data_IF_505909020346
#
_entry.id   IF_505909020346
#
_cell.length_a   1.000
_cell.length_b   1.000
_cell.length_c   1.000
_cell.angle_alpha   90.00
_cell.angle_beta   90.00
_cell.angle_gamma   90.00
#
_symmetry.space_group_name_H-M   'P 1'
#
loop_
_entity.id
_entity.type
_entity.pdbx_description
1 polymer ?
#
# COMPACT_ATOMS: atom_id res chain seq x y z
N UNK A 1 -0.45 -14.01 8.85
CA UNK A 1 0.80 -13.74 9.84
C UNK A 1 -0.36 -13.46 10.65
N UNK A 2 0.17 -12.69 12.51
CA UNK A 2 -0.90 -12.39 13.14
C UNK A 2 -1.37 -10.64 12.82
N UNK A 3 -1.47 -10.56 11.66
CA UNK A 3 -1.81 -9.75 10.69
C UNK A 3 -2.86 -9.96 9.56
N UNK A 4 -2.95 -11.03 9.22
CA UNK A 4 -3.55 -11.63 8.01
C UNK A 4 -3.22 -11.76 7.12
N UNK A 5 -1.87 -11.25 6.74
CA UNK A 5 -1.30 -11.64 5.71
C UNK A 5 -0.52 -12.84 5.77
N UNK A 6 -0.93 -13.42 4.46
CA UNK A 6 -0.69 -15.18 3.96
C UNK A 6 0.56 -14.96 2.78
N UNK A 7 1.49 -16.12 3.12
CA UNK A 7 2.55 -16.26 2.23
C UNK A 7 2.04 -15.89 0.58
N UNK A 8 1.45 -16.31 -0.20
CA UNK A 8 0.83 -15.98 -1.43
C UNK A 8 0.68 -13.82 -1.36
N UNK A 9 0.37 -13.52 -0.03
CA UNK A 9 0.68 -11.70 -0.35
C UNK A 9 1.90 -11.30 -0.45
N UNK A 10 3.16 -12.09 0.10
CA UNK A 10 4.09 -11.86 -0.42
C UNK A 10 4.67 -11.96 -1.33
N UNK A 11 4.98 -13.07 -1.90
CA UNK A 11 5.17 -13.66 -2.90
C UNK A 11 4.41 -12.45 -4.40
N UNK A 12 3.09 -11.92 -4.30
CA UNK A 12 2.33 -11.44 -5.21
C UNK A 12 3.18 -9.67 -4.97
N UNK A 13 3.23 -9.33 -3.78
CA UNK A 13 3.86 -7.85 -3.17
C UNK A 13 5.10 -7.66 -4.05
N UNK A 14 5.77 -8.83 -4.03
CA UNK A 14 7.25 -8.56 -4.54
C UNK A 14 7.15 -9.28 -6.39
N UNK A 15 6.09 -9.34 -6.75
CA UNK A 15 5.82 -9.89 -8.39
C UNK A 15 6.64 -11.22 -8.54
N UNK A 16 6.73 -12.01 -7.51
CA UNK A 16 7.69 -13.28 -7.74
C UNK A 16 6.79 -14.30 -8.86
N UNK A 17 6.43 -14.17 -9.73
CA UNK A 17 5.76 -15.09 -9.95
C UNK A 17 5.87 -16.95 -9.98
N UNK A 18 7.52 -16.91 -9.73
CA UNK A 18 7.70 -18.37 -9.64
C UNK A 18 7.14 -19.21 -8.36
N UNK A 19 7.48 -18.28 -7.02
CA UNK A 19 7.07 -18.37 -5.86
C UNK A 19 5.40 -18.70 -5.68
N UNK A 20 5.00 -17.05 -6.57
CA UNK A 20 3.44 -17.59 -6.18
C UNK A 20 2.77 -18.83 -7.02
N UNK A 21 3.09 -19.55 -8.16
CA UNK A 21 3.13 -21.16 -8.83
C UNK A 21 3.26 -21.80 -7.85
N UNK A 22 4.59 -21.74 -7.20
CA UNK A 22 4.92 -23.09 -6.29
C UNK A 22 4.14 -22.83 -4.89
N UNK A 23 3.58 -21.89 -4.77
CA UNK A 23 2.66 -21.86 -3.11
C UNK A 23 1.37 -22.05 -3.92
N UNK A 24 1.05 -21.77 -4.98
CA UNK A 24 -0.73 -22.28 -5.64
C UNK A 24 -0.80 -24.01 -5.77
N UNK A 25 0.11 -24.55 -6.51
CA UNK A 25 0.29 -25.95 -7.17
C UNK A 25 0.97 -26.78 -6.20
N UNK A 26 2.08 -26.38 -5.41
CA UNK A 26 2.72 -26.96 -4.74
C UNK A 26 2.24 -27.40 -3.20
N UNK A 27 2.29 -26.11 -2.36
CA UNK A 27 2.00 -26.15 -1.48
C UNK A 27 0.74 -26.05 -1.07
N UNK A 28 -0.41 -25.78 -1.90
CA UNK A 28 -2.13 -25.36 -2.16
C UNK A 28 -2.40 -24.22 -1.15
N UNK A 29 -1.80 -23.21 -0.94
CA UNK A 29 -2.44 -22.30 -0.41
C UNK A 29 -3.54 -21.62 -0.55
N UNK A 30 -4.60 -21.21 0.58
CA UNK A 30 -6.00 -20.87 -0.01
C UNK A 30 -5.29 -19.33 -0.72
N UNK A 31 -5.88 -19.29 -2.12
CA UNK A 31 -5.52 -17.85 -3.06
C UNK A 31 -6.24 -16.33 -2.71
N UNK A 32 -7.44 -16.86 -1.84
CA UNK A 32 -8.34 -15.78 -1.09
C UNK A 32 -8.05 -15.27 0.16
N UNK A 33 -6.79 -16.27 0.86
CA UNK A 33 -6.81 -16.67 2.79
C UNK A 33 -6.33 -15.11 2.90
N UNK A 34 -6.82 -14.53 3.94
CA UNK A 34 -6.07 -13.46 4.72
C UNK A 34 -6.90 -12.61 5.21
N UNK A 35 -6.86 -11.23 5.67
CA UNK A 35 -7.68 -10.08 6.61
C UNK A 35 -8.31 -9.63 5.42
N UNK A 36 -9.53 -9.71 5.30
CA UNK A 36 -11.07 -9.11 4.78
C UNK A 36 -10.44 -7.64 4.72
N UNK A 37 -10.03 -6.95 5.77
CA UNK A 37 -9.31 -5.44 5.14
C UNK A 37 -8.23 -5.13 4.91
N UNK A 38 -7.28 -6.23 4.40
CA UNK A 38 -6.31 -5.80 3.83
C UNK A 38 -6.57 -5.95 2.03
N UNK A 39 -5.72 -5.70 1.28
CA UNK A 39 -5.74 -6.01 -0.59
C UNK A 39 -5.58 -7.64 -0.25
N UNK A 40 -6.89 -8.20 -1.09
CA UNK A 40 -6.47 -9.49 -1.86
C UNK A 40 -5.52 -9.67 -2.28
N UNK A 41 -4.36 -10.77 -2.80
CA UNK A 41 -3.58 -11.24 -3.66
C UNK A 41 -3.53 -10.73 -4.60
N UNK A 42 -4.88 -11.08 -5.43
CA UNK A 42 -5.54 -10.17 -6.51
C UNK A 42 -5.55 -9.10 -6.63
N UNK A 43 -5.66 -7.86 -5.78
CA UNK A 43 -6.07 -6.75 -5.73
C UNK A 43 -4.37 -6.18 -5.63
N UNK A 44 -3.82 -6.74 -5.17
CA UNK A 44 -2.08 -6.25 -5.02
C UNK A 44 -1.45 -6.52 -6.47
N UNK A 45 -1.57 -7.46 -6.73
CA UNK A 45 -1.10 -7.92 -8.13
C UNK A 45 -1.75 -6.64 -9.36
N UNK A 46 -3.26 -6.21 -8.99
CA UNK A 46 -3.94 -5.34 -9.75
C UNK A 46 -3.19 -4.24 -9.63
N UNK A 47 -2.80 -3.25 -8.32
CA UNK A 47 -1.90 -2.77 -8.04
C UNK A 47 -0.60 -2.13 -8.51
N UNK A 48 -0.20 -3.52 -8.76
CA UNK A 48 1.70 -3.66 -9.16
C UNK A 48 1.56 -3.63 -10.56
N UNK A 49 0.02 -3.63 -11.83
CA UNK A 49 -0.13 -3.66 -13.04
C UNK A 49 0.59 -5.08 -13.35
N UNK A 50 0.82 -6.17 -12.28
CA UNK A 50 1.65 -7.31 -12.84
C UNK A 50 0.18 -8.42 -14.03
N UNK A 51 0.22 -8.49 -15.01
CA UNK A 51 -0.94 -9.07 -15.88
C UNK A 51 -0.87 -10.73 -15.61
N UNK A 52 0.36 -11.16 -15.37
CA UNK A 52 1.16 -12.48 -15.42
C UNK A 52 -0.18 -13.11 -14.34
N UNK A 53 0.50 -12.26 -13.13
CA UNK A 53 -0.01 -12.63 -11.73
C UNK A 53 -1.40 -12.67 -11.51
N UNK A 54 -1.73 -11.43 -12.16
CA UNK A 54 -3.38 -11.26 -12.21
C UNK A 54 -3.81 -12.74 -12.90
N UNK A 55 -3.19 -13.29 -14.01
CA UNK A 55 -3.96 -14.32 -14.66
C UNK A 55 -4.09 -15.53 -14.07
N UNK A 56 -2.61 -15.67 -13.83
CA UNK A 56 -2.40 -16.83 -12.64
C UNK A 56 -3.54 -16.83 -11.61
N UNK A 57 -3.38 -15.89 -10.64
CA UNK A 57 -4.91 -15.89 -9.36
C UNK A 57 -6.19 -16.42 -10.15
N UNK A 58 -6.38 -15.40 -11.13
CA UNK A 58 -8.02 -15.59 -11.56
C UNK A 58 -8.21 -17.53 -12.10
N UNK A 59 -6.99 -17.73 -12.46
CA UNK A 59 -6.89 -18.91 -13.18
C UNK A 59 -7.47 -20.05 -12.14
N UNK A 60 -6.66 -19.48 -11.00
CA UNK A 60 -6.97 -20.15 -9.61
C UNK A 60 -8.31 -19.64 -8.64
N UNK A 61 -9.14 -18.76 -8.99
CA UNK A 61 -9.92 -18.64 -8.28
C UNK A 61 -9.96 -17.59 -7.18
N UNK A 62 -8.78 -16.97 -7.71
CA UNK A 62 -8.31 -15.58 -6.80
C UNK A 62 -9.88 -14.55 -6.98
N UNK A 63 -10.05 -13.72 -6.06
CA UNK A 63 -11.12 -12.94 -5.90
C UNK A 63 -10.38 -11.63 -5.41
N UNK A 64 -10.91 -10.60 -6.10
CA UNK A 64 -10.63 -9.27 -5.21
C UNK A 64 -11.24 -9.29 -3.98
N UNK A 65 -11.18 -8.34 -3.27
CA UNK A 65 -11.25 -7.77 -1.85
C UNK A 65 -12.42 -7.75 -1.36
N UNK A 66 -13.42 -7.00 -2.44
CA UNK A 66 -14.34 -6.81 -3.06
C UNK A 66 -15.30 -7.88 -2.89
N UNK A 67 -15.02 -9.10 -3.21
CA UNK A 67 -15.76 -10.19 -3.73
C UNK A 67 -15.37 -10.55 -3.17
N UNK A 68 -14.46 -11.01 -1.83
CA UNK A 68 -13.81 -11.51 -0.52
C UNK A 68 -14.97 -11.10 -0.12
N UNK A 69 -15.21 -9.94 0.55
CA UNK A 69 -16.31 -9.26 1.56
C UNK A 69 -17.57 -9.86 1.14
N UNK A 70 -18.20 -9.38 -0.22
CA UNK A 70 -19.29 -9.91 -0.53
C UNK A 70 -19.58 -11.33 -0.65
N UNK A 71 -19.00 -12.12 -0.98
CA UNK A 71 -19.00 -13.54 -0.71
C UNK A 71 -19.23 -13.98 0.93
N UNK A 72 -18.17 -13.27 1.91
CA UNK A 72 -18.30 -13.56 3.17
C UNK A 72 -19.43 -13.11 3.54
N UNK A 73 -19.91 -12.01 3.57
CA UNK A 73 -21.42 -11.60 3.52
C UNK A 73 -22.62 -12.79 3.12
N UNK A 74 -22.11 -13.26 1.81
CA UNK A 74 -23.26 -14.15 1.17
C UNK A 74 -23.18 -15.37 2.29
N UNK A 75 -22.11 -16.11 2.77
CA UNK A 75 -21.91 -16.85 3.33
C UNK A 75 -22.54 -16.72 5.07
N UNK A 76 -22.30 -15.28 5.26
CA UNK A 76 -22.72 -15.07 6.58
C UNK A 76 -24.22 -14.91 6.70
N UNK A 77 -24.54 -14.32 5.54
CA UNK A 77 -26.26 -14.33 5.42
C UNK A 77 -26.78 -15.51 5.00
N UNK A 78 -26.15 -16.73 4.37
CA UNK A 78 -26.58 -18.08 4.17
C UNK A 78 -26.66 -19.02 5.13
N UNK A 79 -25.88 -18.71 6.52
CA UNK A 79 -25.54 -19.18 7.56
C UNK A 79 -26.73 -18.55 8.90
N UNK A 80 -26.98 -17.26 8.84
CA UNK A 80 -27.99 -16.67 9.57
C UNK A 80 -29.46 -17.20 8.84
N UNK A 81 -29.81 -17.71 7.41
CA UNK A 81 -30.30 -18.23 6.96
C UNK A 81 -30.69 -19.92 7.01
N UNK A 82 -29.76 -20.14 7.15
CA UNK A 82 -29.45 -21.59 7.24
C UNK A 82 -29.90 -21.53 9.04
N UNK A 83 -29.54 -20.59 9.98
CA UNK A 83 -30.10 -20.91 11.54
C UNK A 83 -31.69 -20.60 11.48
N UNK A 84 -31.84 -19.44 11.09
CA UNK A 84 -32.96 -18.98 10.39
C UNK A 84 -34.08 -20.29 9.90
N UNK A 85 -33.52 -21.00 8.88
CA UNK A 85 -34.08 -22.81 8.21
C UNK A 85 -34.04 -23.51 9.00
N UNK A 86 -33.02 -23.99 10.53
CA UNK A 86 -33.20 -24.12 11.83
C UNK A 86 -34.52 -24.52 11.72
N UNK A 87 -34.91 -22.93 12.12
CA UNK A 87 -35.98 -22.93 13.08
C UNK A 87 -37.57 -22.55 12.48
N UNK A 88 -37.73 -22.27 11.13
CA UNK A 88 -38.33 -22.79 10.43
C UNK A 88 -38.80 -23.75 9.69
N UNK A 89 -37.63 -24.64 9.96
CA UNK A 89 -38.23 -26.58 9.96
C UNK A 89 -38.99 -27.01 10.03
N UNK A 90 -40.35 -25.88 10.97
CA UNK A 90 -41.38 -26.22 11.35
C UNK A 90 -42.55 -26.07 9.98
N UNK A 91 -42.49 -25.44 8.82
CA UNK A 91 -43.30 -25.12 7.44
C UNK A 91 -42.42 -24.94 6.14
N UNK A 92 -42.73 -25.99 5.61
CA UNK A 92 -42.17 -25.69 3.72
C UNK A 92 -43.26 -25.41 3.70
N UNK A 93 -43.44 -25.01 2.09
CA UNK A 93 -42.44 -24.93 0.52
C UNK A 93 -42.41 -23.69 -0.64
N UNK A 94 -40.89 -23.57 -0.67
CA UNK A 94 -40.44 -23.70 -1.94
C UNK A 94 -41.07 -22.47 -3.39
N UNK A 95 -39.55 -21.97 -3.83
CA UNK A 95 -39.97 -21.93 -5.52
C UNK A 95 -38.65 -20.33 -5.83
N UNK A 96 -38.09 -20.53 -6.72
CA UNK A 96 -37.69 -19.87 -8.26
C UNK A 96 -36.86 -18.93 -8.43
N UNK A 97 -35.53 -19.39 -9.13
CA UNK A 97 -34.96 -18.44 -9.71
C UNK A 97 -34.50 -16.97 -10.29
N UNK A 98 -33.53 -16.76 -10.67
CA UNK A 98 -32.88 -16.26 -11.83
C UNK A 98 -32.48 -13.99 -11.69
N UNK A 99 -31.32 -13.83 -11.40
CA UNK A 99 -30.91 -12.51 -12.60
C UNK A 99 -29.82 -11.82 -11.97
N UNK A 100 -28.55 -12.11 -12.96
CA UNK A 100 -27.34 -11.14 -12.74
C UNK A 100 -26.37 -11.55 -13.97
N UNK A 101 -26.43 -11.26 -15.35
CA UNK A 101 -25.59 -11.92 -15.97
C UNK A 101 -25.15 -10.80 -16.54
N UNK A 102 -24.75 -9.65 -16.36
CA UNK A 102 -24.34 -8.59 -17.19
C UNK A 102 -23.06 -7.81 -16.21
N UNK A 103 -21.57 -8.16 -16.12
CA UNK A 103 -20.74 -7.56 -15.71
C UNK A 103 -19.18 -7.57 -16.37
N UNK A 104 -19.05 -8.98 -17.17
CA UNK A 104 -18.03 -9.69 -17.72
C UNK A 104 -17.59 -8.62 -18.94
N UNK A 105 -18.42 -8.10 -19.56
CA UNK A 105 -18.06 -7.62 -21.02
C UNK A 105 -17.38 -6.17 -20.95
N UNK A 106 -17.29 -5.42 -20.15
CA UNK A 106 -17.08 -4.07 -19.61
C UNK A 106 -15.19 -4.57 -19.77
N UNK A 107 -14.81 -4.92 -18.21
CA UNK A 107 -13.38 -5.53 -17.92
C UNK A 107 -12.92 -6.02 -19.32
N UNK A 108 -13.54 -6.14 -20.18
CA UNK A 108 -12.56 -6.82 -21.35
C UNK A 108 -12.14 -6.07 -22.04
N UNK A 109 -12.44 -4.74 -22.20
CA UNK A 109 -11.91 -3.78 -22.98
C UNK A 109 -11.03 -2.51 -23.10
N UNK A 110 -10.86 -2.44 -21.68
CA UNK A 110 -9.43 -1.37 -21.03
C UNK A 110 -8.12 -2.66 -20.88
N UNK A 111 -8.28 -4.14 -21.20
CA UNK A 111 -7.58 -4.92 -20.98
C UNK A 111 -6.53 -4.56 -22.21
N UNK A 112 -6.76 -3.70 -23.69
CA UNK A 112 -6.01 -3.84 -24.95
C UNK A 112 -5.27 -3.27 -25.34
N UNK A 113 -4.48 -1.70 -24.52
CA UNK A 113 -4.02 -0.93 -24.59
C UNK A 113 -2.56 -0.58 -23.55
N UNK A 114 -1.86 -1.56 -23.06
CA UNK A 114 -0.29 -1.38 -23.06
C UNK A 114 0.07 -2.29 -22.77
N UNK A 115 0.62 -2.86 -24.03
CA UNK A 115 1.73 -3.47 -23.47
C UNK A 115 2.84 -3.41 -24.45
N UNK A 116 3.56 -2.32 -22.98
CA UNK A 116 4.78 -1.81 -23.13
C UNK A 116 5.34 -2.76 -22.87
N UNK A 117 6.61 -3.64 -24.23
CA UNK A 117 7.76 -4.19 -24.14
C UNK A 117 8.90 -3.99 -23.01
N UNK A 118 8.40 -4.38 -21.22
CA UNK A 118 9.70 -4.14 -20.99
C UNK A 118 10.82 -4.55 -21.11
N UNK A 119 12.08 -3.97 -21.47
CA UNK A 119 13.78 -4.38 -21.49
C UNK A 119 13.85 -4.54 -19.57
N UNK A 120 13.98 -6.33 -19.33
CA UNK A 120 13.99 -6.12 -18.19
C UNK A 120 15.56 -6.13 -17.96
N UNK A 121 16.53 -4.94 -16.78
CA UNK A 121 17.23 -4.95 -16.71
C UNK A 121 18.18 -5.98 -16.06
N UNK A 122 19.24 -6.56 -16.27
CA UNK A 122 19.66 -7.67 -14.82
C UNK A 122 19.80 -6.76 -13.59
N UNK A 123 19.88 -7.39 -12.52
CA UNK A 123 19.87 -6.98 -11.26
C UNK A 123 20.81 -6.31 -10.92
N UNK A 124 22.47 -6.29 -11.58
CA UNK A 124 23.30 -5.45 -10.81
C UNK A 124 23.82 -4.41 -11.87
N UNK A 125 22.81 -4.12 -12.79
CA UNK A 125 23.02 -3.02 -14.02
C UNK A 125 21.74 -1.75 -13.05
N UNK A 126 20.84 -2.79 -12.57
CA UNK A 126 19.81 -2.05 -11.44
C UNK A 126 20.37 -1.28 -10.32
N UNK A 127 20.77 -2.34 -9.55
CA UNK A 127 21.34 -1.64 -8.55
C UNK A 127 22.21 -0.67 -8.52
N UNK A 128 23.28 -0.47 -9.45
CA UNK A 128 23.99 0.21 -9.82
C UNK A 128 23.16 1.54 -10.30
N UNK A 129 22.88 1.86 -11.41
CA UNK A 129 21.51 2.54 -11.28
C UNK A 129 20.65 3.41 -10.30
N UNK A 130 20.27 2.82 -9.51
CA UNK A 130 19.54 3.11 -8.14
C UNK A 130 20.61 3.93 -7.07
N UNK A 131 22.00 3.33 -7.14
CA UNK A 131 22.85 3.71 -6.35
C UNK A 131 23.91 4.80 -7.18
N UNK A 132 23.93 5.19 -8.63
CA UNK A 132 24.26 6.38 -8.93
C UNK A 132 22.29 7.52 -8.82
N UNK A 133 21.42 7.07 -8.87
CA UNK A 133 19.97 8.29 -8.89
C UNK A 133 20.42 8.63 -7.70
N UNK A 134 20.39 7.81 -6.60
CA UNK A 134 20.73 8.18 -5.45
C UNK A 134 21.91 8.97 -4.60
N UNK A 135 22.84 8.59 -5.27
CA UNK A 135 24.31 9.46 -5.12
C UNK A 135 23.96 11.00 -5.52
N UNK A 136 23.15 11.04 -6.77
CA UNK A 136 23.47 12.57 -7.63
C UNK A 136 22.74 13.01 -6.90
N UNK A 137 21.34 12.73 -6.40
CA UNK A 137 20.27 13.04 -5.38
C UNK A 137 20.53 13.95 -4.25
N UNK A 138 21.46 13.12 -3.44
CA UNK A 138 22.05 13.63 -2.39
C UNK A 138 23.03 14.94 -2.64
N UNK A 139 23.97 14.94 -3.75
CA UNK A 139 24.53 15.69 -3.98
C UNK A 139 24.17 17.02 -4.56
N UNK A 140 23.07 17.02 -4.81
CA UNK A 140 22.05 18.25 -5.71
C UNK A 140 21.58 18.75 -4.46
N UNK A 141 21.39 17.64 -3.40
CA UNK A 141 20.37 18.41 -2.53
C UNK A 141 21.34 19.27 -1.57
N UNK A 142 22.68 18.68 -1.50
CA UNK A 142 23.51 19.62 -0.75
C UNK A 142 24.07 21.12 -1.48
N UNK A 143 24.18 20.87 -2.32
CA UNK A 143 23.75 22.22 -3.70
C UNK A 143 22.60 23.17 -3.64
N UNK A 144 21.09 22.51 -2.74
CA UNK A 144 20.35 23.15 -2.78
C UNK A 144 19.64 23.50 -4.52
N UNK A 145 19.95 22.62 -5.35
CA UNK A 145 19.94 22.15 -6.46
C UNK A 145 18.72 21.28 -6.69
N UNK A 146 17.59 21.79 -6.11
CA UNK A 146 16.33 21.11 -5.85
C UNK A 146 15.45 20.42 -7.02
N UNK A 147 15.68 21.29 -8.16
CA UNK A 147 14.76 20.82 -9.28
C UNK A 147 15.70 19.41 -10.00
N UNK A 148 17.30 19.62 -9.91
CA UNK A 148 18.06 18.10 -10.33
C UNK A 148 17.87 17.12 -9.25
N UNK A 149 17.65 17.61 -8.18
CA UNK A 149 17.38 16.48 -7.07
C UNK A 149 15.97 15.83 -7.34
N UNK A 150 15.05 16.58 -7.40
CA UNK A 150 14.02 16.38 -8.36
C UNK A 150 14.09 14.98 -9.30
N UNK A 151 14.68 15.49 -10.40
CA UNK A 151 14.77 15.09 -11.54
C UNK A 151 15.41 13.20 -11.23
N UNK A 152 16.20 13.11 -10.52
CA UNK A 152 17.47 11.98 -9.97
C UNK A 152 16.11 10.96 -9.43
N UNK A 153 15.22 11.94 -8.22
CA UNK A 153 14.51 11.08 -7.40
C UNK A 153 13.45 10.56 -8.49
N UNK A 154 12.67 10.99 -8.99
CA UNK A 154 12.05 10.60 -10.19
C UNK A 154 12.18 9.45 -11.32
N UNK A 155 13.14 9.68 -11.78
CA UNK A 155 14.00 8.96 -12.31
C UNK A 155 14.05 7.03 -11.36
N UNK A 156 14.40 7.79 -10.35
CA UNK A 156 14.35 6.42 -9.57
C UNK A 156 13.75 6.04 -9.15
N UNK A 157 12.64 6.79 -9.14
CA UNK A 157 11.09 6.25 -8.69
C UNK A 157 10.66 5.37 -9.67
N UNK A 158 10.63 5.73 -11.17
CA UNK A 158 10.06 5.10 -12.20
C UNK A 158 10.62 3.68 -12.20
N UNK A 159 12.00 3.78 -12.27
CA UNK A 159 13.04 2.85 -12.18
C UNK A 159 12.65 1.72 -10.96
N UNK A 160 12.39 2.15 -9.68
CA UNK A 160 11.86 0.87 -8.89
C UNK A 160 10.05 0.47 -9.29
N UNK A 161 9.63 1.32 -9.82
CA UNK A 161 8.00 1.28 -9.99
C UNK A 161 8.20 -0.20 -11.41
N UNK A 162 9.42 0.15 -12.44
CA UNK A 162 9.10 -0.73 -13.14
C UNK A 162 9.71 -2.33 -12.91
N UNK A 163 11.02 -2.22 -11.78
CA UNK A 163 11.37 -3.34 -11.83
C UNK A 163 11.03 -4.01 -10.28
N UNK A 164 9.86 -3.21 -9.49
CA UNK A 164 9.20 -4.38 -8.76
C UNK A 164 7.96 -3.76 -8.60
N UNK A 165 7.50 -3.15 -9.41
CA UNK A 165 5.85 -3.00 -9.22
C UNK A 165 5.65 -1.55 -8.27
N UNK A 166 4.14 -1.25 -8.20
CA UNK A 166 3.82 -0.18 -7.16
C UNK A 166 3.89 -0.59 -6.16
N UNK A 167 3.36 -1.39 -5.55
CA UNK A 167 3.45 -1.67 -3.85
C UNK A 167 4.51 -2.68 -3.69
N UNK A 168 5.21 -1.42 -3.33
CA UNK A 168 6.88 -2.21 -3.14
C UNK A 168 7.40 -1.20 -2.06
N UNK A 169 7.92 -1.49 -0.83
CA UNK A 169 8.58 -0.90 0.03
C UNK A 169 9.57 -0.08 -0.40
N UNK A 170 10.33 -0.16 -1.31
CA UNK A 170 11.34 0.62 -2.09
C UNK A 170 10.76 1.96 -2.95
N UNK A 171 9.40 1.75 -3.22
CA UNK A 171 8.94 2.58 -4.22
C UNK A 171 8.16 3.69 -3.00
N UNK A 172 7.67 3.10 -1.81
CA UNK A 172 7.21 4.09 -0.77
C UNK A 172 8.29 4.97 -0.47
N UNK A 173 9.80 4.42 -0.13
CA UNK A 173 10.49 5.09 0.14
C UNK A 173 11.18 6.17 -1.06
N UNK A 174 10.88 6.08 -1.95
CA UNK A 174 11.30 6.61 -2.92
C UNK A 174 10.10 7.83 -3.07
N UNK A 175 8.87 8.30 -2.84
CA UNK A 175 7.86 8.53 -2.69
C UNK A 175 8.19 9.63 -1.65
N UNK A 176 8.62 9.23 -0.27
CA UNK A 176 8.98 9.58 0.54
C UNK A 176 9.87 10.90 0.64
N UNK A 177 11.29 10.58 -0.13
CA UNK A 177 12.17 11.38 -0.59
C UNK A 177 12.25 12.38 -1.36
N UNK A 178 11.10 12.21 -2.34
CA UNK A 178 10.50 13.03 -3.14
C UNK A 178 9.66 13.95 -2.71
N UNK A 179 9.04 13.68 -1.67
CA UNK A 179 8.33 14.75 -0.36
C UNK A 179 9.45 15.31 0.05
N UNK A 180 10.36 15.03 0.42
CA UNK A 180 11.34 15.85 1.32
C UNK A 180 12.47 16.63 0.63
N UNK A 181 12.56 16.03 -0.80
CA UNK A 181 12.72 17.48 -1.80
C UNK A 181 11.93 18.78 -1.82
N UNK A 182 10.70 18.34 -2.07
CA UNK A 182 9.41 19.28 -1.92
C UNK A 182 9.27 20.06 -0.91
N UNK A 183 9.29 19.49 0.66
CA UNK A 183 9.71 20.07 1.36
C UNK A 183 10.70 21.36 1.75
N UNK A 184 11.99 20.87 1.04
CA UNK A 184 12.88 21.84 1.04
C UNK A 184 12.83 22.48 0.32
N UNK A 185 12.40 22.58 -0.59
CA UNK A 185 11.89 23.51 -2.14
C UNK A 185 10.91 24.65 -1.25
N UNK A 186 10.46 24.21 -0.65
CA UNK A 186 9.30 25.04 -0.01
C UNK A 186 7.67 24.79 -0.54
N UNK A 187 8.20 23.80 -1.66
CA UNK A 187 6.53 23.57 -2.19
C UNK A 187 5.89 22.40 -1.39
N UNK A 188 5.01 22.72 -0.32
CA UNK A 188 4.68 22.19 0.90
C UNK A 188 2.89 21.17 0.21
N UNK A 189 2.47 21.87 -0.87
CA UNK A 189 0.93 21.09 -1.28
C UNK A 189 1.83 19.66 -2.34
N UNK A 190 2.90 19.80 -2.73
CA UNK A 190 3.13 18.60 -3.32
C UNK A 190 4.23 17.96 -2.35
N UNK A 191 4.60 18.29 -1.38
CA UNK A 191 5.39 17.27 -0.27
C UNK A 191 4.32 16.42 0.03
N UNK A 192 3.33 17.27 0.72
CA UNK A 192 2.35 16.53 1.50
C UNK A 192 1.59 15.37 0.47
N UNK A 193 1.64 15.57 -0.94
CA UNK A 193 0.96 14.87 -1.80
C UNK A 193 1.70 13.39 -1.55
N UNK A 194 3.37 13.76 -1.78
CA UNK A 194 4.12 12.86 -2.63
C UNK A 194 4.55 11.66 -0.60
N UNK A 195 4.64 12.12 0.34
CA UNK A 195 4.13 11.53 1.80
C UNK A 195 2.73 10.96 1.93
N UNK A 196 1.81 11.81 1.33
CA UNK A 196 0.84 10.74 1.23
C UNK A 196 0.70 9.91 -0.08
N UNK A 197 1.22 9.71 -0.88
CA UNK A 197 1.32 8.52 -1.67
C UNK A 197 2.54 7.47 -0.47
N UNK A 198 3.63 7.99 -0.16
CA UNK A 198 4.32 6.74 0.39
C UNK A 198 3.64 6.30 1.40
N UNK A 199 2.87 7.11 2.19
CA UNK A 199 2.18 6.03 3.43
C UNK A 199 1.05 5.32 3.05
N UNK A 200 0.32 5.87 1.60
CA UNK A 200 -0.70 4.70 0.93
C UNK A 200 -0.29 3.68 0.27
N UNK A 201 0.84 3.71 -0.10
CA UNK A 201 1.74 2.55 -0.17
C UNK A 201 1.71 1.42 0.70
N UNK A 202 2.44 2.05 2.12
CA UNK A 202 2.90 1.62 3.28
C UNK A 202 1.88 0.92 3.68
N UNK A 203 0.84 1.72 3.66
CA UNK A 203 -0.70 0.78 4.58
C UNK A 203 -1.22 -0.04 3.69
N UNK A 204 -1.16 0.06 2.53
CA UNK A 204 -1.25 -1.26 1.56
C UNK A 204 -0.51 -2.91 1.49
N UNK A 205 0.88 -2.21 2.27
CA UNK A 205 1.90 -3.67 2.38
C UNK A 205 1.93 -4.06 3.54
N UNK A 206 2.22 -5.43 3.49
CA UNK A 206 2.28 -6.58 4.67
C UNK A 206 2.36 -5.56 5.75
N UNK A 207 1.80 -5.75 7.16
CA UNK A 207 1.92 -5.23 8.55
C UNK A 207 3.49 -6.12 9.52
N UNK A 208 4.22 -7.72 8.99
CA UNK A 208 5.40 -7.84 9.08
C UNK A 208 6.17 -7.18 8.61
N UNK A 209 6.04 -6.72 7.73
CA UNK A 209 7.02 -5.19 6.76
C UNK A 209 7.13 -4.23 7.90
N UNK A 210 8.00 -4.42 8.81
CA UNK A 210 8.63 -3.29 10.07
C UNK A 210 9.61 -2.60 9.10
N UNK A 211 8.95 -1.34 8.72
CA UNK A 211 9.98 -0.27 8.55
C UNK A 211 10.43 0.98 9.23
N UNK A 212 11.57 0.78 10.01
CA UNK A 212 11.84 1.44 11.28
C UNK A 212 11.22 3.22 10.48
N UNK A 213 11.43 3.54 9.64
CA UNK A 213 10.95 5.25 8.64
C UNK A 213 10.17 5.25 8.42
N UNK A 214 8.97 4.38 8.58
CA UNK A 214 7.32 4.26 8.66
C UNK A 214 6.52 5.41 9.59
N UNK A 215 6.84 5.50 11.18
CA UNK A 215 6.76 6.25 11.68
C UNK A 215 7.17 8.15 11.13
N UNK A 216 8.19 8.37 10.40
CA UNK A 216 8.61 9.50 10.28
C UNK A 216 7.84 10.21 8.65
N UNK A 217 7.36 9.16 8.02
CA UNK A 217 5.69 9.28 6.91
C UNK A 217 5.27 10.82 7.71
N UNK A 218 4.71 9.75 8.47
CA UNK A 218 3.32 10.81 8.84
C UNK A 218 3.92 12.08 9.97
N UNK A 219 5.53 12.06 10.32
CA UNK A 219 5.83 12.89 11.37
C UNK A 219 6.31 14.36 10.38
N UNK A 220 6.86 14.03 8.84
CA UNK A 220 7.04 14.97 8.46
C UNK A 220 5.79 15.36 7.25
N UNK A 221 4.88 14.57 7.21
CA UNK A 221 3.69 15.10 6.81
C UNK A 221 2.97 16.05 7.84
N UNK A 222 3.25 16.02 9.14
CA UNK A 222 2.74 16.72 10.15
C UNK A 222 3.64 18.03 9.90
N UNK A 223 4.38 18.18 9.62
CA UNK A 223 5.53 19.28 9.95
C UNK A 223 5.24 19.88 8.42
N UNK A 224 4.55 19.45 7.62
CA UNK A 224 4.30 19.97 6.59
C UNK A 224 2.94 20.82 6.54
N UNK A 225 1.68 20.20 7.04
CA UNK A 225 0.74 20.96 7.88
C UNK A 225 0.92 22.00 8.72
N UNK A 226 1.71 21.57 9.89
CA UNK A 226 2.28 22.71 10.87
C UNK A 226 2.29 23.69 10.15
N UNK A 227 3.78 24.02 9.02
CA UNK A 227 3.74 24.94 8.63
C UNK A 227 2.79 25.61 7.83
N UNK A 228 2.02 24.89 6.95
CA UNK A 228 0.35 25.47 6.58
C UNK A 228 -0.06 25.90 7.89
N UNK A 229 0.07 26.16 8.62
CA UNK A 229 -1.40 26.33 9.62
C UNK A 229 -2.01 25.09 9.57
N UNK A 230 -2.13 24.52 9.00
CA UNK A 230 -3.47 23.69 9.18
C UNK A 230 -2.99 22.10 10.16
N UNK A 231 -3.59 22.63 11.60
CA UNK A 231 -3.15 22.44 13.24
C UNK A 231 -3.67 20.94 13.30
N UNK A 232 -4.54 21.04 12.68
CA UNK A 232 -5.83 19.70 13.28
C UNK A 232 -5.04 18.49 11.64
N UNK A 233 -5.16 19.06 11.39
CA UNK A 233 -4.15 17.90 10.37
C UNK A 233 -2.57 17.24 10.64
N UNK A 234 -2.08 17.93 11.39
CA UNK A 234 -0.78 18.59 11.80
C UNK A 234 -0.94 17.47 13.16
N UNK A 235 -1.89 17.51 13.92
CA UNK A 235 -1.83 16.54 15.02
C UNK A 235 -2.53 15.00 15.03
N UNK A 236 -3.39 15.32 13.75
CA UNK A 236 -3.32 13.92 13.69
C UNK A 236 -2.70 13.00 12.74
N UNK A 237 -1.66 13.03 12.31
CA UNK A 237 -0.27 12.49 11.64
C UNK A 237 0.38 12.52 12.81
N UNK A 238 1.24 13.25 13.58
CA UNK A 238 2.04 12.88 14.66
C UNK A 238 1.12 12.21 15.38
N UNK A 239 -0.25 12.03 15.78
CA UNK A 239 -1.11 11.34 16.33
C UNK A 239 -0.55 9.67 16.34
N UNK A 240 -0.80 9.71 14.75
CA UNK A 240 -0.21 8.72 14.07
C UNK A 240 0.71 8.12 14.02
N UNK A 241 1.84 9.04 14.07
CA UNK A 241 2.83 8.39 14.23
C UNK A 241 3.38 8.15 15.39
N UNK A 242 3.13 8.42 16.56
CA UNK A 242 3.29 8.41 18.23
C UNK A 242 2.45 7.11 18.66
N UNK A 243 1.19 7.25 17.90
CA UNK A 243 0.78 5.28 17.90
C UNK A 243 1.54 4.28 17.32
N UNK A 244 2.18 4.46 15.85
CA UNK A 244 3.29 3.48 15.33
C UNK A 244 4.60 3.44 16.19
N UNK A 245 5.14 4.55 16.54
CA UNK A 245 6.02 4.10 17.15
C UNK A 245 5.80 3.55 19.15
N UNK A 246 4.94 3.80 19.67
CA UNK A 246 4.82 2.93 20.45
C UNK A 246 4.81 1.75 20.51
N UNK A 247 4.00 1.55 19.63
CA UNK A 247 3.21 0.02 19.16
C UNK A 247 4.32 -0.96 18.26
N UNK A 248 5.10 -0.60 17.22
CA UNK A 248 5.59 -1.35 16.64
C UNK A 248 7.09 -1.01 16.56
N UNK A 249 7.89 0.17 17.43
CA UNK A 249 9.23 0.20 18.26
C UNK A 249 9.08 0.92 19.49
N UNK A 250 8.87 0.04 20.72
CA UNK A 250 8.53 0.87 21.57
C UNK A 250 10.27 1.15 22.83
N UNK A 251 10.91 0.80 22.29
CA UNK A 251 12.43 1.01 23.01
C UNK A 251 13.15 2.58 22.45
N UNK A 252 12.32 3.20 21.43
CA UNK A 252 12.67 4.74 21.04
C UNK A 252 12.30 5.64 21.97
N UNK A 253 12.86 5.38 23.11
CA UNK A 253 11.81 6.44 24.03
C UNK A 253 11.91 8.02 23.86
N UNK A 254 13.32 8.00 22.80
CA UNK A 254 13.65 9.81 23.01
C UNK A 254 12.69 10.37 22.02
N UNK A 255 12.23 9.69 20.95
CA UNK A 255 11.45 9.68 19.60
C UNK A 255 10.00 10.37 19.85
N UNK A 256 9.27 9.23 21.26
CA UNK A 256 8.20 9.59 21.56
C UNK A 256 7.93 10.28 22.43
N UNK A 257 8.95 11.15 23.08
CA UNK A 257 8.83 12.27 23.75
C UNK A 257 9.24 13.50 22.85
N UNK A 258 9.55 13.34 22.15
CA UNK A 258 9.70 14.49 20.52
C UNK A 258 8.74 14.66 20.20
N UNK A 259 8.20 13.16 19.93
CA UNK A 259 6.87 13.43 19.47
C UNK A 259 5.69 14.47 20.20
N UNK A 260 5.70 13.61 21.66
CA UNK A 260 4.63 14.42 22.49
C UNK A 260 5.06 15.82 22.89
N UNK A 261 6.36 16.40 22.50
CA UNK A 261 6.34 17.45 22.58
C UNK A 261 6.20 18.37 21.46
N UNK A 262 5.82 17.62 20.35
CA UNK A 262 5.17 18.42 19.07
C UNK A 262 4.06 18.63 18.97
N UNK A 263 3.35 17.58 19.86
CA UNK A 263 1.88 17.44 19.80
C UNK A 263 1.45 18.49 20.61
N UNK A 264 1.97 18.58 22.17
CA UNK A 264 1.48 19.78 22.88
C UNK A 264 2.01 21.28 22.28
N UNK A 265 3.17 21.17 22.05
CA UNK A 265 3.23 23.00 21.30
C UNK A 265 2.26 23.04 20.05
N UNK A 266 1.69 21.92 19.00
CA UNK A 266 1.03 22.37 17.87
C UNK A 266 -0.34 22.73 18.59
N UNK A 267 -0.96 21.99 19.57
CA UNK A 267 -2.31 22.23 20.70
C UNK A 267 -2.03 23.52 20.59
N UNK A 268 -1.20 24.05 21.71
CA UNK A 268 -0.75 25.27 22.17
C UNK A 268 -1.35 26.54 21.04
N UNK A 269 -0.96 26.39 19.46
CA UNK A 269 -0.55 27.17 18.56
C UNK A 269 -1.98 27.06 17.93
N UNK A 270 -2.90 25.84 18.06
CA UNK A 270 -4.31 25.63 17.58
C UNK A 270 -5.08 26.54 18.40
N UNK A 271 -4.90 26.89 19.70
CA UNK A 271 -5.13 27.39 20.75
C UNK A 271 -5.93 28.87 20.83
N UNK A 272 -4.79 29.43 20.16
CA UNK A 272 -4.01 30.66 19.97
C UNK A 272 -4.75 31.43 18.92
N UNK A 273 -5.74 30.56 18.05
CA UNK A 273 -6.37 30.83 16.86
C UNK A 273 -7.69 30.82 16.73
#
# INVERSE_FOLDING_TARGET
DIYGDTSIHYAVAHNDKSLTEFLINECKVDVNGGDCKRPSALDIASFNQNLELQKLLVNNNGLSRYQINHESRKRKISQDELIRNIENLSITPHKGNQQSVITNAELKAERSSAAVEQVTLNDDEFEKQISEFNSAARDQMKLKNYQEALKYRQHENDLLINHFGYLHPAVARSYYNIAVVYHNKCDYDSAASNYTKAIDIRDQLPLSYKDPDFPNYNTNRALVYATQHQYDKALENFTQALSMRKTYFPIQYDEIQRLEQFIERIEGQRKEL
#
